data_IF_256300839104
#
_entry.id   IF_256300839104
#
_cell.length_a   1.000
_cell.length_b   1.000
_cell.length_c   1.000
_cell.angle_alpha   90.00
_cell.angle_beta   90.00
_cell.angle_gamma   90.00
#
_symmetry.space_group_name_H-M   'P 1'
#
loop_
_entity.id
_entity.type
_entity.pdbx_description
1 polymer ?
#
# COMPACT_ATOMS: atom_id res chain seq x y z
N UNK A 1 -21.55 37.32 16.64
CA UNK A 1 -22.26 38.07 16.43
C UNK A 1 -23.17 38.70 15.15
N UNK A 2 -23.27 37.91 14.44
CA UNK A 2 -24.51 38.18 13.39
C UNK A 2 -25.12 37.32 13.45
N UNK A 3 -26.48 37.84 13.51
CA UNK A 3 -27.55 36.92 13.33
C UNK A 3 -28.19 37.06 12.12
N UNK A 4 -28.13 35.72 11.19
CA UNK A 4 -28.95 35.86 9.78
C UNK A 4 -30.62 34.89 10.27
N UNK A 5 -31.60 35.84 10.55
CA UNK A 5 -33.25 35.52 10.21
C UNK A 5 -33.30 35.27 9.06
N UNK A 6 -33.69 34.42 7.95
CA UNK A 6 -34.57 33.93 6.92
C UNK A 6 -35.22 32.93 6.78
N UNK A 7 -36.82 33.31 7.25
CA UNK A 7 -37.85 32.36 6.75
C UNK A 7 -38.31 32.65 5.55
N UNK A 8 -38.43 31.56 4.44
CA UNK A 8 -39.23 31.13 3.54
C UNK A 8 -40.24 30.07 3.35
N UNK A 9 -41.42 30.09 2.54
CA UNK A 9 -42.41 29.56 2.98
C UNK A 9 -42.44 28.42 2.46
N UNK A 10 -43.43 27.53 3.51
CA UNK A 10 -44.39 26.34 3.42
C UNK A 10 -44.63 26.73 2.18
N UNK A 11 -44.51 25.69 0.49
CA UNK A 11 -45.75 25.35 -0.23
C UNK A 11 -46.17 24.18 -0.21
N UNK A 12 -47.31 23.68 0.52
CA UNK A 12 -48.68 22.79 0.41
C UNK A 12 -48.76 22.71 -1.38
N UNK A 13 -49.35 21.30 -1.65
CA UNK A 13 -49.76 20.75 -2.29
C UNK A 13 -49.15 20.34 -3.86
N UNK A 14 -49.15 18.97 -3.60
CA UNK A 14 -49.37 18.10 -4.79
C UNK A 14 -49.24 16.74 -4.32
N UNK A 15 -50.48 15.88 -3.47
CA UNK A 15 -50.80 14.92 -3.34
C UNK A 15 -51.34 14.13 -4.65
N UNK A 16 -50.15 13.61 -5.33
CA UNK A 16 -51.06 12.82 -6.76
C UNK A 16 -50.25 11.92 -6.89
N UNK A 17 -51.07 10.72 -6.55
CA UNK A 17 -51.11 9.53 -7.46
C UNK A 17 -49.95 9.06 -7.88
N UNK A 18 -49.05 8.29 -7.04
CA UNK A 18 -48.24 7.16 -7.71
C UNK A 18 -48.93 5.66 -7.10
N UNK A 19 -49.31 5.46 -8.25
CA UNK A 19 -50.02 3.79 -7.96
C UNK A 19 -48.59 2.88 -8.03
N UNK A 20 -49.02 2.24 -6.67
CA UNK A 20 -48.44 0.84 -6.54
C UNK A 20 -47.97 -0.18 -7.33
N UNK A 21 -46.50 -0.10 -8.12
CA UNK A 21 -46.46 -0.85 -8.55
C UNK A 21 -45.32 -1.57 -7.75
N UNK A 22 -45.76 -2.49 -6.92
CA UNK A 22 -44.74 -3.03 -5.87
C UNK A 22 -44.71 -4.63 -6.57
N UNK A 23 -44.25 -5.55 -6.61
CA UNK A 23 -44.12 -7.00 -6.99
C UNK A 23 -44.22 -7.57 -8.55
N UNK A 24 -42.94 -7.21 -8.80
CA UNK A 24 -42.33 -8.16 -9.71
C UNK A 24 -40.26 -7.82 -9.54
N UNK A 25 -40.35 -7.22 -8.29
CA UNK A 25 -38.52 -7.48 -8.16
C UNK A 25 -38.58 -8.60 -7.51
N UNK A 26 -38.18 -9.40 -8.62
CA UNK A 26 -37.79 -10.91 -8.62
C UNK A 26 -36.41 -11.04 -7.93
N UNK A 27 -36.48 -11.51 -6.36
CA UNK A 27 -35.25 -12.05 -5.29
C UNK A 27 -34.55 -12.97 -5.98
N UNK A 28 -33.78 -12.05 -7.48
CA UNK A 28 -32.64 -13.03 -7.77
C UNK A 28 -32.19 -13.62 -6.41
N UNK A 29 -31.65 -14.87 -6.61
CA UNK A 29 -31.34 -16.43 -5.53
C UNK A 29 -29.85 -15.67 -5.45
N UNK A 30 -29.67 -15.54 -4.30
CA UNK A 30 -28.14 -15.17 -3.75
C UNK A 30 -27.16 -16.06 -4.60
N UNK A 31 -26.76 -15.86 -5.75
CA UNK A 31 -25.63 -16.82 -5.87
C UNK A 31 -24.74 -16.95 -5.48
N UNK A 32 -24.32 -18.35 -5.00
CA UNK A 32 -24.11 -19.20 -4.06
C UNK A 32 -22.07 -18.87 -4.37
N UNK A 33 -21.48 -17.47 -3.64
CA UNK A 33 -20.15 -17.13 -3.92
C UNK A 33 -19.31 -17.92 -3.42
N UNK A 34 -19.64 -19.66 -3.08
CA UNK A 34 -18.64 -20.62 -2.74
C UNK A 34 -17.76 -21.42 -3.53
N UNK A 35 -18.64 -21.17 -4.87
CA UNK A 35 -18.00 -21.72 -6.17
C UNK A 35 -17.34 -21.28 -7.19
N UNK A 36 -16.60 -20.28 -6.49
CA UNK A 36 -15.36 -19.42 -7.47
C UNK A 36 -14.09 -20.10 -7.27
N UNK A 37 -13.86 -20.76 -8.57
CA UNK A 37 -12.84 -21.70 -8.51
C UNK A 37 -11.87 -20.48 -8.91
N UNK A 38 -10.62 -20.56 -8.14
CA UNK A 38 -9.65 -19.91 -8.54
C UNK A 38 -9.55 -19.49 -9.83
N UNK A 39 -9.13 -18.72 -10.39
CA UNK A 39 -9.10 -18.22 -11.23
C UNK A 39 -7.34 -18.45 -11.80
N UNK A 40 -6.41 -18.61 -13.30
CA UNK A 40 -5.22 -18.99 -13.06
C UNK A 40 -4.59 -18.18 -12.54
N UNK A 41 -3.71 -18.88 -11.87
CA UNK A 41 -2.53 -17.07 -10.97
C UNK A 41 -1.69 -16.51 -12.04
N UNK A 42 -1.98 -14.97 -11.95
CA UNK A 42 -0.95 -14.30 -12.90
C UNK A 42 0.43 -14.60 -12.55
N UNK A 43 1.37 -14.11 -13.66
CA UNK A 43 2.88 -14.14 -13.52
C UNK A 43 2.99 -13.10 -11.94
N UNK A 44 4.10 -14.16 -11.01
CA UNK A 44 4.33 -13.67 -9.59
C UNK A 44 5.85 -12.88 -9.78
N UNK A 45 5.71 -11.71 -9.03
CA UNK A 45 7.05 -11.29 -8.96
C UNK A 45 7.86 -11.43 -7.37
N UNK A 46 9.04 -11.93 -8.09
CA UNK A 46 9.87 -12.55 -7.01
C UNK A 46 11.43 -11.82 -6.32
N UNK A 47 11.07 -10.78 -7.35
CA UNK A 47 12.00 -10.06 -7.44
C UNK A 47 12.81 -9.32 -6.04
N UNK A 48 12.15 -9.65 -4.94
CA UNK A 48 12.58 -9.28 -3.66
C UNK A 48 13.69 -10.12 -3.51
N UNK A 49 13.35 -11.72 -3.47
CA UNK A 49 14.21 -12.43 -2.93
C UNK A 49 15.22 -12.81 -4.00
N UNK A 50 14.95 -12.85 -5.31
CA UNK A 50 15.63 -13.00 -6.38
C UNK A 50 16.36 -12.45 -6.81
N UNK A 51 16.31 -11.18 -6.62
CA UNK A 51 17.17 -9.56 -7.39
C UNK A 51 16.47 -9.88 -8.52
N UNK A 52 15.72 -10.47 -9.39
CA UNK A 52 15.54 -10.57 -11.25
C UNK A 52 14.15 -10.00 -11.40
N UNK A 53 14.48 -9.03 -12.04
CA UNK A 53 14.88 -8.70 -13.22
C UNK A 53 16.74 -7.74 -12.30
N UNK A 54 16.19 -6.64 -11.12
CA UNK A 54 17.14 -6.12 -10.44
C UNK A 54 16.94 -6.00 -9.13
N UNK A 55 18.25 -5.95 -8.24
CA UNK A 55 18.09 -5.45 -6.59
C UNK A 55 17.38 -4.15 -6.36
N UNK A 56 17.27 -4.25 -5.15
CA UNK A 56 16.60 -2.79 -4.83
C UNK A 56 17.70 -1.39 -4.34
N UNK A 57 17.28 -0.81 -5.07
CA UNK A 57 16.21 -0.08 -5.01
C UNK A 57 15.22 -0.24 -6.42
N UNK A 58 15.26 -0.96 -7.38
CA UNK A 58 14.81 -1.09 -8.38
C UNK A 58 14.00 -2.44 -8.57
N UNK A 59 12.72 -1.84 -9.38
CA UNK A 59 11.50 -3.11 -8.94
C UNK A 59 11.07 -3.07 -10.76
N UNK A 60 11.64 -4.19 -11.22
CA UNK A 60 11.03 -4.39 -12.57
C UNK A 60 12.04 -3.19 -13.81
N UNK A 61 13.18 -3.17 -13.34
CA UNK A 61 13.33 -1.95 -14.20
C UNK A 61 13.45 -0.82 -13.43
N UNK A 62 12.31 -0.32 -12.88
CA UNK A 62 11.77 0.97 -12.25
C UNK A 62 12.84 0.88 -11.61
N UNK A 63 13.22 2.41 -11.48
CA UNK A 63 14.51 3.06 -10.37
C UNK A 63 13.75 4.42 -9.72
N UNK A 64 13.69 4.61 -8.36
CA UNK A 64 13.54 5.61 -7.98
C UNK A 64 14.83 6.88 -8.14
N UNK A 65 14.62 7.78 -8.34
CA UNK A 65 15.18 9.46 -8.68
C UNK A 65 15.59 9.42 -9.71
N UNK A 66 15.87 7.85 -10.65
CA UNK A 66 15.77 7.69 -11.90
C UNK A 66 14.87 7.06 -13.25
N UNK A 67 14.12 6.49 -13.19
CA UNK A 67 12.92 6.40 -14.02
C UNK A 67 12.03 7.64 -14.03
N UNK A 68 11.62 7.99 -15.17
CA UNK A 68 10.80 8.87 -15.50
C UNK A 68 9.02 8.78 -15.14
N UNK A 69 7.85 9.83 -15.03
CA UNK A 69 6.39 9.45 -15.68
C UNK A 69 6.67 8.64 -16.29
N UNK A 70 6.57 8.76 -17.51
CA UNK A 70 6.32 8.27 -18.70
C UNK A 70 7.10 6.74 -18.75
N UNK A 71 8.25 6.70 -18.43
CA UNK A 71 8.90 5.46 -18.09
C UNK A 71 7.92 4.16 -17.33
N UNK A 72 7.12 5.62 -16.06
CA UNK A 72 6.30 4.25 -15.24
C UNK A 72 4.57 3.94 -15.85
N UNK A 73 4.50 4.81 -16.88
CA UNK A 73 3.12 4.64 -17.40
C UNK A 73 3.19 3.42 -18.76
N UNK A 74 4.53 3.33 -18.85
CA UNK A 74 4.66 2.51 -20.32
C UNK A 74 5.04 1.03 -19.56
N UNK A 75 5.65 1.11 -18.70
CA UNK A 75 5.60 -0.25 -17.86
C UNK A 75 4.04 -0.29 -17.18
N UNK A 76 3.21 0.57 -16.81
CA UNK A 76 2.54 0.03 -15.84
C UNK A 76 0.92 -0.43 -16.90
N UNK A 77 1.30 0.07 -17.85
CA UNK A 77 -0.13 -0.41 -19.29
C UNK A 77 0.36 -1.61 -19.80
N UNK A 78 1.51 -2.30 -19.47
CA UNK A 78 1.71 -2.91 -20.85
C UNK A 78 2.58 -4.48 -19.99
N UNK A 79 2.42 -4.01 -18.95
CA UNK A 79 3.36 -5.20 -17.61
C UNK A 79 2.04 -6.15 -17.77
N UNK A 80 2.26 -7.40 -17.45
CA UNK A 80 1.82 -8.99 -16.99
C UNK A 80 1.08 -8.82 -15.81
N UNK A 81 1.99 -8.00 -14.92
CA UNK A 81 2.32 -8.28 -13.23
C UNK A 81 1.00 -7.41 -12.88
N UNK A 82 0.34 -6.38 -13.92
CA UNK A 82 -0.85 -4.89 -13.54
C UNK A 82 -1.80 -6.10 -13.87
N UNK A 83 -2.81 -5.96 -12.94
CA UNK A 83 -4.47 -6.67 -13.65
C UNK A 83 -5.06 -5.24 -14.41
N UNK A 84 -5.37 -5.21 -15.57
CA UNK A 84 -6.05 -4.29 -16.65
C UNK A 84 -7.47 -4.80 -16.13
N UNK A 85 -8.25 -3.51 -15.94
CA UNK A 85 -8.33 -1.74 -16.24
C UNK A 85 -7.57 -1.08 -14.77
N UNK A 86 -7.38 -1.71 -13.66
CA UNK A 86 -7.31 -1.40 -12.57
C UNK A 86 -6.16 -0.29 -12.33
N UNK A 87 -5.09 -0.49 -13.23
CA UNK A 87 -4.10 0.66 -13.21
C UNK A 87 -4.93 2.04 -13.26
N UNK A 88 -4.83 3.16 -12.85
CA UNK A 88 -5.12 4.95 -12.73
C UNK A 88 -4.12 5.79 -12.23
N UNK A 89 -3.79 7.00 -12.55
CA UNK A 89 -3.43 8.14 -11.91
C UNK A 89 -4.08 9.07 -11.20
N UNK A 90 -3.83 9.39 -10.00
CA UNK A 90 -4.20 10.57 -9.01
C UNK A 90 -3.48 11.20 -8.46
N UNK A 91 -3.73 12.11 -7.94
CA UNK A 91 -3.41 13.62 -7.05
C UNK A 91 -2.78 12.98 -5.62
N UNK A 92 -1.88 13.04 -4.76
CA UNK A 92 -1.69 13.36 -3.47
C UNK A 92 -1.58 14.48 -3.22
N UNK A 93 -2.56 14.69 -2.18
CA UNK A 93 -2.61 15.71 -1.54
C UNK A 93 -2.52 16.49 -0.35
N UNK A 94 -1.72 17.22 0.18
CA UNK A 94 -1.30 17.86 1.82
C UNK A 94 -2.55 17.97 3.04
N UNK A 95 -2.09 18.66 4.12
CA UNK A 95 -3.41 18.77 4.52
C UNK A 95 -4.25 20.60 4.13
N UNK A 96 -3.36 21.00 3.17
CA UNK A 96 -4.22 22.17 2.68
C UNK A 96 -4.77 22.04 1.43
N UNK A 97 -4.73 20.73 1.04
CA UNK A 97 -5.25 20.39 -0.06
C UNK A 97 -4.51 20.78 -1.48
N UNK A 98 -3.47 20.85 -1.19
CA UNK A 98 -2.39 21.31 -2.78
C UNK A 98 -1.37 20.09 -3.01
N UNK A 99 -1.30 19.75 -4.22
CA UNK A 99 -0.95 18.51 -4.71
C UNK A 99 0.22 18.56 -4.58
N UNK A 100 1.14 17.05 -4.32
CA UNK A 100 2.37 17.19 -3.26
C UNK A 100 2.83 16.21 -4.25
N UNK A 101 2.38 15.09 -5.05
CA UNK A 101 3.25 14.43 -6.25
C UNK A 101 1.73 13.77 -6.91
N UNK A 102 2.03 13.02 -8.07
CA UNK A 102 1.27 12.54 -9.02
C UNK A 102 1.46 10.87 -8.17
N UNK A 103 0.47 9.81 -8.32
CA UNK A 103 0.51 9.16 -7.62
C UNK A 103 -0.36 7.68 -8.77
N UNK A 104 0.02 6.69 -9.02
CA UNK A 104 -0.27 5.43 -10.04
C UNK A 104 -0.70 4.77 -8.85
N UNK A 105 -1.60 4.07 -9.08
CA UNK A 105 -2.32 2.79 -8.20
C UNK A 105 -2.57 1.70 -9.00
N UNK A 106 -2.33 0.02 -8.84
CA UNK A 106 -2.85 -0.51 -9.67
C UNK A 106 -3.23 -1.98 -8.88
N UNK A 107 -3.35 -2.76 -9.21
CA UNK A 107 -3.80 -4.43 -8.35
C UNK A 107 -2.67 -5.32 -9.64
N UNK A 108 -2.43 -6.40 -8.62
CA UNK A 108 -1.50 -7.41 -9.67
C UNK A 108 -2.04 -8.43 -9.87
N UNK A 109 -1.43 -8.12 -10.95
CA UNK A 109 -2.27 -9.12 -11.98
C UNK A 109 -2.88 -10.74 -11.82
N UNK A 110 -2.53 -11.19 -10.25
CA UNK A 110 -2.87 -12.30 -9.76
C UNK A 110 -3.95 -11.95 -7.98
N UNK A 111 -4.62 -10.72 -8.31
CA UNK A 111 -5.42 -10.60 -6.87
C UNK A 111 -6.81 -10.93 -7.10
N UNK A 112 -7.03 -10.98 -6.09
CA UNK A 112 -8.34 -11.95 -5.71
C UNK A 112 -8.97 -10.77 -5.38
N UNK A 113 -10.96 -10.77 -5.93
CA UNK A 113 -11.66 -10.08 -5.91
C UNK A 113 -11.99 -10.25 -4.07
N UNK A 114 -12.09 -8.95 -3.23
CA UNK A 114 -12.14 -8.84 -2.22
C UNK A 114 -10.68 -7.98 -1.36
N UNK A 115 -9.25 -8.32 -1.81
CA UNK A 115 -8.38 -8.04 -1.22
C UNK A 115 -8.29 -6.37 -1.33
N UNK A 116 -8.16 -5.82 -0.15
CA UNK A 116 -7.95 -4.13 -0.54
C UNK A 116 -7.05 -3.23 -0.66
N UNK A 117 -5.98 -4.32 -0.98
CA UNK A 117 -4.30 -3.76 -1.17
C UNK A 117 -4.14 -3.50 -2.58
N UNK A 118 -3.42 -2.66 -2.53
CA UNK A 118 -3.39 -1.25 -3.85
C UNK A 118 -1.84 -0.97 -3.94
N UNK A 119 -0.66 -1.75 -4.90
CA UNK A 119 0.01 -1.35 -5.75
C UNK A 119 -0.22 0.13 -5.52
N UNK A 120 1.23 0.92 -5.78
CA UNK A 120 1.20 2.31 -5.77
C UNK A 120 2.96 3.09 -6.06
N UNK A 121 2.98 3.96 -7.03
CA UNK A 121 4.16 4.35 -7.50
C UNK A 121 3.95 5.53 -7.49
N UNK A 122 4.71 6.44 -6.66
CA UNK A 122 5.11 8.25 -6.78
C UNK A 122 5.53 8.78 -7.78
N UNK A 123 5.29 9.73 -8.22
CA UNK A 123 6.32 10.43 -9.36
C UNK A 123 5.94 11.77 -8.75
N UNK A 124 7.51 12.85 -8.33
CA UNK A 124 7.24 14.13 -8.29
C UNK A 124 8.85 14.52 -8.95
N UNK A 125 8.36 15.79 -9.32
CA UNK A 125 9.45 16.60 -10.36
C UNK A 125 9.66 15.90 -11.91
N UNK A 126 8.41 14.88 -12.37
CA UNK A 126 8.35 13.69 -13.44
C UNK A 126 9.59 12.75 -13.31
N UNK A 127 10.03 12.53 -11.95
CA UNK A 127 10.93 11.75 -11.40
C UNK A 127 9.95 10.67 -10.43
N UNK A 128 9.88 9.38 -10.58
CA UNK A 128 9.65 8.18 -9.76
C UNK A 128 10.27 8.61 -8.48
N UNK A 129 9.94 8.57 -7.78
CA UNK A 129 10.19 9.12 -5.95
C UNK A 129 9.62 7.99 -5.01
N UNK A 130 9.03 6.68 -5.33
CA UNK A 130 9.30 5.87 -4.85
C UNK A 130 7.91 4.67 -5.31
N UNK A 131 7.88 3.49 -4.90
CA UNK A 131 7.28 2.58 -5.24
C UNK A 131 6.66 1.60 -4.23
N UNK A 132 5.52 0.89 -3.95
CA UNK A 132 4.87 0.08 -3.25
C UNK A 132 3.95 -0.72 -3.39
N UNK A 133 4.81 -1.96 -2.71
CA UNK A 133 4.41 -3.69 -3.86
C UNK A 133 3.62 -4.17 -2.74
N UNK A 134 2.67 -4.45 -2.43
CA UNK A 134 1.90 -6.00 -1.93
C UNK A 134 2.25 -7.11 -2.79
N UNK A 135 2.94 -8.36 -1.59
CA UNK A 135 3.26 -9.32 -2.42
C UNK A 135 2.30 -10.33 -2.77
N UNK A 136 2.87 -10.92 -3.77
CA UNK A 136 1.99 -11.85 -4.49
C UNK A 136 2.14 -13.05 -4.38
N UNK A 137 3.27 -13.35 -3.60
CA UNK A 137 3.39 -14.88 -2.32
C UNK A 137 3.65 -14.91 -1.71
N UNK A 138 4.45 -16.16 -0.87
CA UNK A 138 4.56 -15.88 0.03
C UNK A 138 6.47 -15.44 0.64
N UNK A 139 6.78 -14.94 1.31
CA UNK A 139 8.18 -14.34 1.54
C UNK A 139 8.07 -14.07 3.33
N UNK A 140 9.36 -14.97 3.94
CA UNK A 140 9.60 -14.79 5.03
C UNK A 140 10.24 -13.48 5.68
N UNK A 141 9.83 -13.29 7.24
CA UNK A 141 11.13 -12.77 8.02
C UNK A 141 12.65 -13.14 7.87
N UNK A 142 12.69 -13.96 7.68
CA UNK A 142 14.14 -14.66 7.53
C UNK A 142 14.68 -14.72 6.39
N UNK A 143 13.93 -15.24 5.38
CA UNK A 143 14.36 -14.89 3.92
C UNK A 143 14.98 -13.63 3.69
N UNK A 144 14.17 -12.80 4.22
CA UNK A 144 14.58 -10.70 4.31
C UNK A 144 15.79 -10.87 4.72
N UNK A 145 15.59 -11.22 5.91
CA UNK A 145 17.58 -11.03 6.90
C UNK A 145 18.18 -11.68 5.71
N UNK A 146 18.10 -12.95 5.22
CA UNK A 146 18.83 -13.73 5.06
C UNK A 146 19.61 -13.05 3.37
N UNK A 147 18.72 -12.23 2.93
CA UNK A 147 19.10 -11.97 1.63
C UNK A 147 19.83 -10.24 2.15
N UNK A 148 19.56 -9.46 3.23
CA UNK A 148 19.58 -8.09 3.02
C UNK A 148 19.96 -8.13 4.05
N UNK A 149 20.56 -8.80 4.84
CA UNK A 149 20.74 -8.58 6.21
C UNK A 149 20.09 -7.85 7.20
N UNK A 150 20.68 -7.73 8.88
CA UNK A 150 19.60 -6.99 9.68
C UNK A 150 19.67 -5.56 9.24
N UNK A 151 18.12 -5.47 9.35
CA UNK A 151 17.52 -4.05 9.42
C UNK A 151 18.49 -2.80 10.39
N UNK A 152 18.68 -1.10 9.62
CA UNK A 152 18.87 -0.53 10.52
C UNK A 152 17.82 0.07 11.49
N UNK A 153 16.85 0.11 11.10
CA UNK A 153 15.94 0.07 12.28
C UNK A 153 14.48 -0.39 12.03
N UNK A 154 13.94 -0.32 12.88
CA UNK A 154 12.28 -0.99 12.94
C UNK A 154 11.19 -0.32 13.31
N UNK A 155 10.09 -0.05 12.72
CA UNK A 155 9.15 0.59 13.19
C UNK A 155 7.66 -0.08 13.49
N UNK A 156 6.96 -0.30 14.46
CA UNK A 156 5.83 -0.89 14.68
C UNK A 156 4.49 -0.24 15.39
N UNK A 157 3.19 -0.21 14.54
CA UNK A 157 2.20 0.59 14.84
C UNK A 157 1.02 -0.92 14.98
N UNK A 158 -0.27 -0.50 15.56
CA UNK A 158 -1.25 -1.17 15.73
C UNK A 158 -1.52 -1.06 14.26
N UNK A 159 -2.88 -2.13 13.53
CA UNK A 159 -3.28 -1.66 12.53
C UNK A 159 -4.28 -3.05 12.23
N UNK A 160 -5.03 -2.87 11.36
CA UNK A 160 -6.44 -3.60 10.91
C UNK A 160 -7.61 -3.49 12.11
N UNK A 161 -8.47 -3.36 11.88
CA UNK A 161 -10.07 -3.42 11.78
C UNK A 161 -10.93 -4.44 12.23
N UNK A 162 -10.70 -5.33 11.45
CA UNK A 162 -11.26 -6.95 11.46
C UNK A 162 -10.80 -7.61 12.30
N UNK A 163 -9.22 -7.89 11.59
CA UNK A 163 -8.29 -8.86 12.30
C UNK A 163 -7.27 -7.96 12.98
N UNK A 164 -7.02 -7.48 13.67
CA UNK A 164 -6.09 -6.51 14.31
C UNK A 164 -4.60 -7.49 14.70
N UNK A 165 -3.76 -6.32 13.91
CA UNK A 165 -2.32 -6.85 14.28
C UNK A 165 -1.14 -6.10 14.19
N UNK A 166 -0.11 -6.06 14.19
CA UNK A 166 1.21 -5.27 14.50
C UNK A 166 1.54 -5.46 13.02
N UNK A 167 1.65 -4.05 12.58
CA UNK A 167 2.92 -3.96 11.70
C UNK A 167 4.08 -3.68 12.00
N UNK A 168 5.03 -4.29 11.55
CA UNK A 168 6.07 -3.79 11.61
C UNK A 168 7.35 -3.83 10.22
N UNK A 169 7.42 -2.50 10.13
CA UNK A 169 8.55 -2.28 9.40
C UNK A 169 9.79 -2.63 9.29
N UNK A 170 10.73 -2.96 8.48
CA UNK A 170 12.17 -3.16 8.59
C UNK A 170 12.82 -1.82 8.15
N UNK A 171 13.76 -1.45 8.27
CA UNK A 171 14.38 -0.57 7.39
C UNK A 171 15.73 -0.54 6.41
N UNK A 172 15.95 -0.84 5.16
CA UNK A 172 17.22 -0.98 4.95
C UNK A 172 17.68 -0.01 3.69
N UNK A 173 17.77 1.68 4.37
CA UNK A 173 17.98 2.66 3.45
C UNK A 173 19.04 2.82 2.80
N UNK A 174 20.42 2.58 3.22
CA UNK A 174 21.19 2.10 1.99
C UNK A 174 20.85 1.02 1.11
N UNK A 175 20.24 0.39 0.93
CA UNK A 175 19.33 -0.24 -0.29
C UNK A 175 18.31 -0.01 -0.72
N UNK A 176 17.83 1.24 -0.11
CA UNK A 176 16.51 1.96 -0.31
C UNK A 176 15.15 0.95 -0.46
N UNK A 177 15.15 0.22 -0.07
CA UNK A 177 14.63 -0.55 0.50
C UNK A 177 13.81 -0.43 2.13
N UNK A 178 12.53 -0.47 2.01
CA UNK A 178 11.62 -1.02 3.39
C UNK A 178 10.66 -1.98 3.54
N UNK A 179 10.46 -3.22 4.28
CA UNK A 179 9.86 -4.39 4.11
C UNK A 179 8.82 -4.28 5.20
N UNK A 180 7.54 -4.55 5.76
CA UNK A 180 6.42 -4.85 6.21
C UNK A 180 6.07 -6.44 6.33
N UNK A 181 6.19 -6.56 7.86
CA UNK A 181 6.01 -7.96 8.40
C UNK A 181 4.38 -7.32 9.31
N UNK A 182 3.53 -8.25 8.99
CA UNK A 182 2.72 -8.33 9.93
C UNK A 182 2.69 -9.75 11.07
N UNK A 183 2.39 -9.41 12.32
CA UNK A 183 2.16 -10.26 13.95
C UNK A 183 1.01 -10.04 14.37
N UNK A 184 0.41 -11.40 14.30
CA UNK A 184 -0.80 -11.47 14.58
C UNK A 184 -0.81 -10.27 16.41
N UNK A 185 -1.84 -9.37 16.44
CA UNK A 185 -2.06 -8.67 17.79
C UNK A 185 -1.88 -9.23 18.68
N UNK A 186 -2.52 -10.55 19.30
CA UNK A 186 -3.00 -11.08 20.32
C UNK A 186 -1.83 -12.14 20.88
N UNK A 187 -0.48 -12.29 20.30
CA UNK A 187 0.56 -12.85 20.22
C UNK A 187 2.04 -11.83 19.33
N UNK A 188 1.96 -10.66 19.68
CA UNK A 188 2.77 -9.73 19.06
C UNK A 188 4.21 -9.86 18.74
N UNK A 189 4.56 -11.19 18.55
CA UNK A 189 6.34 -11.88 18.32
C UNK A 189 6.46 -11.74 16.98
N UNK A 190 8.11 -11.19 16.65
CA UNK A 190 8.34 -11.21 15.56
C UNK A 190 9.30 -12.62 15.08
N UNK A 191 8.80 -12.93 14.34
CA UNK A 191 9.22 -15.06 14.19
C UNK A 191 9.93 -14.79 12.96
N UNK A 192 10.93 -15.91 12.78
CA UNK A 192 11.60 -16.28 11.25
C UNK A 192 10.38 -16.25 10.35
N UNK A 193 9.33 -16.90 10.93
CA UNK A 193 8.22 -17.38 9.42
C UNK A 193 7.42 -16.05 9.84
N UNK A 194 7.05 -15.14 10.25
CA UNK A 194 6.58 -14.03 10.23
C UNK A 194 6.18 -13.73 8.52
N UNK A 195 5.08 -13.44 8.20
CA UNK A 195 4.82 -12.88 6.73
C UNK A 195 5.19 -11.62 5.99
N UNK A 196 6.16 -11.57 5.37
CA UNK A 196 5.80 -10.17 4.86
C UNK A 196 4.92 -9.84 3.71
N UNK A 197 4.47 -8.47 4.30
CA UNK A 197 2.80 -8.44 2.92
C UNK A 197 3.51 -7.35 2.17
N UNK A 198 4.35 -6.39 2.45
CA UNK A 198 4.54 -5.26 1.71
C UNK A 198 6.36 -4.84 1.51
N UNK A 199 6.04 -3.91 0.03
CA UNK A 199 7.41 -3.71 0.16
C UNK A 199 7.61 -2.41 -0.57
N UNK A 200 8.45 -1.67 0.22
CA UNK A 200 8.73 -0.14 -0.22
C UNK A 200 10.37 0.00 -0.93
N UNK A 201 10.17 0.77 -2.16
CA UNK A 201 11.37 0.84 -3.04
C UNK A 201 11.40 2.34 -3.16
N UNK A 202 12.77 3.15 -2.59
CA UNK A 202 13.23 4.70 -2.71
C UNK A 202 14.41 4.87 -2.82
N UNK A 203 14.75 5.65 -2.96
CA UNK A 203 16.41 6.22 -3.49
C UNK A 203 16.92 6.17 -2.39
N UNK A 204 18.09 4.79 -2.58
CA UNK A 204 19.10 4.82 -1.43
C UNK A 204 19.25 6.31 -0.37
N UNK A 205 19.45 6.01 0.80
CA UNK A 205 20.22 7.10 2.09
C UNK A 205 21.15 6.43 2.48
N UNK A 206 21.91 7.34 2.91
CA UNK A 206 23.25 7.08 4.41
C UNK A 206 22.60 6.88 5.57
N UNK A 207 22.44 5.91 6.71
CA UNK A 207 22.26 5.68 7.63
C UNK A 207 22.06 6.87 8.81
N UNK A 208 23.05 7.56 8.86
CA UNK A 208 22.90 9.52 9.14
C UNK A 208 22.00 10.41 8.33
N UNK A 209 21.56 10.15 7.32
CA UNK A 209 20.36 10.90 6.82
C UNK A 209 19.16 10.55 6.87
N UNK A 210 18.94 9.47 7.18
CA UNK A 210 17.33 8.81 7.06
C UNK A 210 16.18 8.94 7.64
N UNK A 211 16.67 9.49 8.90
CA UNK A 211 15.80 10.19 9.61
C UNK A 211 15.43 11.64 8.96
N UNK A 212 16.03 12.31 8.38
CA UNK A 212 15.65 14.23 7.87
C UNK A 212 15.39 13.17 6.65
N UNK A 213 15.45 12.41 5.99
CA UNK A 213 15.43 12.40 4.30
C UNK A 213 13.95 11.70 4.41
N UNK A 214 13.40 10.84 5.55
CA UNK A 214 12.61 9.61 4.95
C UNK A 214 11.33 10.31 4.45
N UNK A 215 11.20 11.43 5.17
CA UNK A 215 9.46 11.84 4.96
C UNK A 215 9.74 12.66 3.59
N UNK A 216 10.70 13.31 2.89
CA UNK A 216 11.08 13.70 1.22
C UNK A 216 11.18 12.74 0.43
N UNK A 217 11.44 11.92 0.93
CA UNK A 217 11.86 10.23 0.00
C UNK A 217 9.95 9.71 -0.35
N UNK A 218 9.53 9.70 0.65
CA UNK A 218 7.77 9.12 0.20
C UNK A 218 7.84 7.61 1.19
N UNK A 219 9.01 7.76 2.34
CA UNK A 219 8.70 6.45 3.40
C UNK A 219 7.50 6.61 4.43
N UNK A 220 6.84 5.98 4.44
CA UNK A 220 5.41 6.19 5.47
C UNK A 220 6.14 6.05 6.70
N UNK A 221 6.15 7.30 7.36
CA UNK A 221 6.61 7.78 8.70
C UNK A 221 5.49 8.31 9.55
N UNK A 222 5.84 8.18 11.00
CA UNK A 222 5.24 9.49 12.19
C UNK A 222 5.92 10.36 12.34
N UNK A 223 4.99 11.48 12.29
CA UNK A 223 5.80 13.00 12.70
C UNK A 223 6.58 12.84 13.85
N UNK A 224 6.70 12.40 14.90
CA UNK A 224 7.72 11.85 16.05
C UNK A 224 8.61 10.84 15.51
N UNK A 225 9.73 10.63 14.51
CA UNK A 225 10.10 9.56 14.01
C UNK A 225 11.17 9.34 15.02
N UNK A 226 11.90 10.19 15.47
CA UNK A 226 13.15 9.58 16.93
C UNK A 226 12.76 8.87 17.67
N UNK A 227 11.22 8.96 18.17
CA UNK A 227 10.92 8.37 19.54
C UNK A 227 10.13 6.67 19.17
N UNK A 228 10.11 6.54 17.92
CA UNK A 228 9.27 5.68 17.75
C UNK A 228 9.90 4.27 16.85
N UNK A 229 11.31 4.60 16.26
CA UNK A 229 12.28 3.79 16.05
C UNK A 229 13.18 2.64 16.97
N UNK A 230 13.34 1.97 16.45
CA UNK A 230 13.75 0.86 17.35
C UNK A 230 15.36 0.32 16.65
N UNK A 231 16.26 -0.20 17.71
CA UNK A 231 16.86 -0.92 17.15
C UNK A 231 16.71 -2.34 17.02
N UNK A 232 16.99 -3.39 16.17
CA UNK A 232 17.39 -4.51 15.84
C UNK A 232 17.61 -5.26 17.21
N UNK A 233 16.26 -6.16 17.62
CA UNK A 233 17.11 -6.73 19.09
C UNK A 233 17.06 -8.11 18.47
N UNK A 234 16.53 -8.86 17.55
CA UNK A 234 16.04 -10.17 17.13
C UNK A 234 14.78 -10.13 16.97
N UNK A 235 14.45 -11.62 16.58
CA UNK A 235 13.28 -12.18 16.98
C UNK A 235 12.73 -12.62 18.48
N UNK A 236 10.97 -12.24 18.35
CA UNK A 236 11.13 -12.09 20.22
C UNK A 236 9.43 -10.61 20.01
N UNK A 237 9.00 -10.75 21.63
CA UNK A 237 7.93 -9.50 21.45
C UNK A 237 7.87 -8.39 20.94
N UNK A 238 7.37 -7.99 19.62
CA UNK A 238 7.39 -6.25 19.61
C UNK A 238 6.59 -5.38 20.35
N UNK A 239 7.16 -4.36 20.63
CA UNK A 239 6.58 -3.39 21.16
C UNK A 239 6.00 -2.20 20.62
N UNK A 240 4.56 -2.19 20.98
CA UNK A 240 3.38 -1.23 19.92
C UNK A 240 2.79 -0.17 20.44
#
# INVERSE_FOLDING_TARGET
>A
NVWFEGKAPLHLVAWGLLAVACMTVGCRPREDLSDVTPGPRGPVDSSLLTGDPCEPPCWQGLTPRISTEAEVDEFLRTSELVAQPTFHWGYLYDSAGEPVALQASWRSAGYTVGEFYLNSASVDDGLLRSINIHLDYDATCQEVLERYGVPYKLWSAPAGTHDPFVLVELYYPERGLSVQVEVPRHDAELRPDSPVTEVWYFAPVTRERFLDEAYDKGIPMPGDLENWLWDWQGYGPVDW
#
